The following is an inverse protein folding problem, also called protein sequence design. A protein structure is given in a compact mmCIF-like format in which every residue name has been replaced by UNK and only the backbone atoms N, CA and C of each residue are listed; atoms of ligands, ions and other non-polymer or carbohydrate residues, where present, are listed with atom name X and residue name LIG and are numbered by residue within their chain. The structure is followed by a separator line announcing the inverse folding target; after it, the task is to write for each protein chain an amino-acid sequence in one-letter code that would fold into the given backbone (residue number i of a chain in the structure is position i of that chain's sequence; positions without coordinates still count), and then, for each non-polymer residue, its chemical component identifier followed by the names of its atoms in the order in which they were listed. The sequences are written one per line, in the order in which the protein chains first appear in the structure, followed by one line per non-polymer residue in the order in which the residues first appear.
data_IF_386563195739
#
_entry.id   IF_386563195739
#
_cell.length_a   1.000
_cell.length_b   1.000
_cell.length_c   1.000
_cell.angle_alpha   90.00
_cell.angle_beta   90.00
_cell.angle_gamma   90.00
#
_symmetry.space_group_name_H-M   'P 1'
#
loop_
_entity.id
_entity.type
_entity.pdbx_description
1 polymer ?
#
# COMPACT_ATOMS: atom_id res chain seq x y z
N UNK A 1 -13.30 27.00 -54.99
CA UNK A 1 -14.42 26.92 -54.05
C UNK A 1 -14.05 26.04 -53.14
N UNK A 2 -14.15 26.00 -52.17
CA UNK A 2 -13.79 24.96 -51.13
C UNK A 2 -14.77 24.81 -50.38
N UNK A 3 -15.93 24.01 -49.94
CA UNK A 3 -17.00 23.56 -48.84
C UNK A 3 -16.45 23.80 -47.87
N UNK A 4 -17.12 24.39 -46.80
CA UNK A 4 -16.99 23.83 -45.16
C UNK A 4 -17.59 22.92 -44.78
N UNK A 5 -16.56 22.37 -44.28
CA UNK A 5 -17.11 20.67 -43.21
C UNK A 5 -17.20 21.10 -42.09
N UNK A 6 -18.65 21.22 -41.42
CA UNK A 6 -18.42 21.88 -40.45
C UNK A 6 -18.44 20.32 -39.27
N UNK A 7 -17.25 20.41 -38.32
CA UNK A 7 -16.90 19.22 -37.79
C UNK A 7 -17.67 19.37 -36.20
N UNK A 8 -18.27 18.62 -35.65
CA UNK A 8 -19.57 18.41 -34.51
C UNK A 8 -18.38 18.35 -33.62
N UNK A 9 -18.56 19.39 -32.80
CA UNK A 9 -17.61 19.13 -31.07
C UNK A 9 -18.17 17.99 -30.33
N UNK A 10 -16.53 17.07 -30.52
CA UNK A 10 -16.63 15.93 -29.61
C UNK A 10 -16.22 16.88 -27.88
N UNK A 11 -17.32 16.64 -27.51
CA UNK A 11 -17.69 17.01 -26.18
C UNK A 11 -16.57 15.97 -25.66
N UNK A 12 -15.77 16.26 -24.35
CA UNK A 12 -15.32 15.20 -23.73
C UNK A 12 -16.27 14.49 -22.58
N UNK A 13 -16.39 12.97 -22.32
CA UNK A 13 -17.21 12.48 -21.45
C UNK A 13 -16.03 12.92 -20.01
N UNK A 14 -15.79 14.09 -19.49
CA UNK A 14 -15.82 13.87 -18.10
C UNK A 14 -16.43 14.58 -17.05
N UNK A 15 -17.25 13.76 -16.22
CA UNK A 15 -18.06 13.67 -15.73
C UNK A 15 -17.67 12.87 -14.75
N UNK A 16 -16.97 13.19 -13.64
CA UNK A 16 -16.43 12.81 -12.57
C UNK A 16 -17.52 12.74 -11.56
N UNK A 17 -18.78 12.16 -10.90
CA UNK A 17 -19.33 12.52 -9.90
C UNK A 17 -18.42 12.51 -8.70
N UNK A 18 -18.51 13.55 -8.14
CA UNK A 18 -18.33 13.50 -6.48
C UNK A 18 -18.92 12.30 -5.61
N UNK A 19 -18.36 11.40 -4.91
CA UNK A 19 -19.20 10.50 -4.48
C UNK A 19 -19.73 11.11 -3.32
N UNK A 20 -20.91 12.04 -2.85
CA UNK A 20 -22.06 12.89 -2.00
C UNK A 20 -21.65 11.24 -0.87
N UNK A 21 -20.93 11.01 0.10
CA UNK A 21 -21.06 9.79 1.10
C UNK A 21 -21.73 10.31 2.00
N UNK A 22 -23.00 10.76 2.73
CA UNK A 22 -23.27 11.09 3.72
C UNK A 22 -23.52 9.71 4.49
N UNK A 23 -22.42 9.40 5.69
CA UNK A 23 -22.51 8.44 6.83
C UNK A 23 -23.56 9.28 7.46
N UNK A 24 -24.26 8.08 7.90
CA UNK A 24 -24.84 7.88 9.25
C UNK A 24 -24.47 7.83 10.49
N UNK A 25 -23.86 8.73 11.04
CA UNK A 25 -23.22 8.87 12.28
C UNK A 25 -23.98 7.97 12.84
N UNK A 26 -23.84 6.71 13.63
CA UNK A 26 -24.47 5.51 14.59
C UNK A 26 -24.25 6.41 15.69
N UNK A 27 -25.94 7.00 16.45
CA UNK A 27 -25.72 7.00 17.92
C UNK A 27 -25.93 6.87 18.77
N UNK A 28 -24.46 6.18 19.61
CA UNK A 28 -24.27 5.79 20.74
C UNK A 28 -23.87 7.21 21.52
N UNK A 29 -25.64 6.93 22.61
CA UNK A 29 -25.75 8.05 23.33
C UNK A 29 -24.82 8.14 24.96
N UNK A 30 -24.76 9.60 24.69
CA UNK A 30 -23.98 10.55 25.78
C UNK A 30 -23.19 9.69 26.49
N UNK A 31 -21.28 10.34 27.25
CA UNK A 31 -21.52 12.45 27.57
C UNK A 31 -20.15 12.84 26.82
N UNK A 32 -19.76 13.59 26.89
CA UNK A 32 -18.57 14.31 26.92
C UNK A 32 -16.95 13.73 27.18
N UNK A 33 -16.60 14.26 25.96
CA UNK A 33 -15.15 14.69 26.15
C UNK A 33 -14.68 15.14 24.73
N UNK A 34 -14.60 16.41 24.58
CA UNK A 34 -13.36 16.57 23.60
C UNK A 34 -11.98 16.05 23.21
N UNK A 35 -12.29 15.64 22.45
CA UNK A 35 -10.18 15.39 21.75
C UNK A 35 -10.37 14.25 21.03
N UNK A 36 -10.26 14.36 19.92
CA UNK A 36 -9.01 15.09 19.19
C UNK A 36 -7.72 13.85 18.92
N UNK A 37 -7.42 12.99 17.75
CA UNK A 37 -6.59 11.75 17.50
C UNK A 37 -7.21 10.76 17.61
N UNK A 38 -6.82 10.03 16.90
CA UNK A 38 -6.13 8.94 16.13
C UNK A 38 -5.35 7.71 16.92
N UNK A 39 -5.31 6.88 16.02
CA UNK A 39 -5.13 5.23 16.13
C UNK A 39 -5.75 4.55 17.19
N UNK A 40 -6.16 3.12 16.36
CA UNK A 40 -6.59 2.32 16.85
C UNK A 40 -5.44 1.53 17.51
N UNK A 41 -5.59 1.10 18.65
CA UNK A 41 -4.72 0.71 19.14
C UNK A 41 -4.94 -1.01 19.26
N UNK A 42 -4.49 -1.49 18.62
CA UNK A 42 -3.90 -3.26 18.01
C UNK A 42 -3.44 -3.55 19.06
N UNK A 43 -3.79 -4.53 20.10
CA UNK A 43 -3.06 -4.94 21.75
C UNK A 43 -1.81 -5.87 20.72
N UNK A 44 -0.72 -5.37 20.71
CA UNK A 44 0.58 -6.12 20.19
C UNK A 44 1.78 -6.61 21.41
N UNK A 45 1.09 -7.65 21.79
CA UNK A 45 2.03 -8.05 22.79
C UNK A 45 2.87 -9.19 22.69
N UNK A 46 3.40 -9.52 21.75
CA UNK A 46 4.27 -10.73 20.89
C UNK A 46 5.30 -10.34 19.64
N UNK A 47 5.12 -8.86 19.72
CA UNK A 47 5.61 -8.80 18.12
C UNK A 47 7.02 -7.99 17.87
N UNK A 48 7.23 -7.65 19.34
CA UNK A 48 8.87 -6.80 19.88
C UNK A 48 10.11 -7.78 19.35
N UNK A 49 10.07 -8.92 19.46
CA UNK A 49 11.41 -9.46 18.88
C UNK A 49 11.38 -9.96 17.51
N UNK A 50 10.41 -10.00 17.19
CA UNK A 50 10.13 -10.23 15.79
C UNK A 50 10.31 -9.14 14.64
N UNK A 51 9.47 -8.08 15.38
CA UNK A 51 9.90 -7.01 14.41
C UNK A 51 10.98 -6.42 14.34
N UNK A 52 12.36 -6.38 15.41
CA UNK A 52 13.52 -6.49 15.46
C UNK A 52 14.47 -7.13 14.71
N UNK A 53 14.31 -8.55 14.45
CA UNK A 53 14.93 -9.20 13.69
C UNK A 53 14.47 -9.15 12.03
N UNK A 54 13.10 -8.92 12.05
CA UNK A 54 12.60 -8.67 10.44
C UNK A 54 12.96 -7.04 10.04
N UNK A 55 12.77 -6.30 10.44
CA UNK A 55 14.12 -4.68 10.68
C UNK A 55 15.12 -5.35 10.19
N UNK A 56 16.41 -5.68 10.82
CA UNK A 56 17.46 -5.85 10.70
C UNK A 56 17.72 -6.77 8.97
N UNK A 57 16.65 -8.14 8.97
CA UNK A 57 17.14 -8.87 7.32
C UNK A 57 16.30 -7.84 6.70
N UNK A 58 15.48 -7.02 6.82
CA UNK A 58 14.82 -6.42 5.07
C UNK A 58 15.84 -5.25 5.27
N UNK A 59 16.69 -4.37 6.34
CA UNK A 59 17.69 -3.80 5.68
C UNK A 59 18.49 -4.73 5.29
N UNK A 60 19.11 -5.76 5.40
CA UNK A 60 20.38 -6.09 4.32
C UNK A 60 19.70 -6.55 3.02
N UNK A 61 18.50 -7.44 2.82
CA UNK A 61 17.85 -7.30 1.66
C UNK A 61 17.81 -6.12 0.81
N UNK A 62 17.33 -5.31 1.28
CA UNK A 62 16.82 -3.62 0.37
C UNK A 62 18.12 -3.36 -0.15
N UNK A 63 19.84 -3.64 0.93
CA UNK A 63 21.01 -3.27 0.73
C UNK A 63 21.71 -4.12 -0.75
N UNK A 64 20.91 -5.56 -0.97
CA UNK A 64 21.20 -6.13 -1.74
C UNK A 64 20.40 -6.11 -3.40
N UNK A 65 19.03 -5.85 -2.74
CA UNK A 65 18.12 -5.65 -3.96
C UNK A 65 17.51 -4.30 -3.94
N UNK A 66 18.48 -3.61 -4.36
CA UNK A 66 18.13 -1.76 -4.51
C UNK A 66 16.75 -1.11 -5.55
N UNK A 67 16.35 -2.51 -6.38
CA UNK A 67 15.16 -2.47 -6.75
C UNK A 67 14.03 -2.34 -6.32
N UNK A 68 13.99 -3.80 -5.16
CA UNK A 68 13.07 -4.10 -4.59
C UNK A 68 12.07 -3.00 -3.29
N UNK A 69 11.20 -2.45 -3.52
CA UNK A 69 10.50 -1.57 -2.56
C UNK A 69 9.85 -2.25 -1.32
N UNK A 70 10.38 -1.50 -0.23
CA UNK A 70 10.31 -1.83 1.15
C UNK A 70 8.98 -2.77 1.38
N UNK A 71 7.66 -2.10 1.01
CA UNK A 71 6.94 -3.15 0.82
C UNK A 71 6.84 -4.41 1.02
N UNK A 72 7.43 -4.80 -1.10
CA UNK A 72 7.68 -5.85 -1.54
C UNK A 72 8.54 -6.68 -0.65
N UNK A 73 9.63 -6.10 -0.32
CA UNK A 73 10.74 -7.03 0.77
C UNK A 73 9.53 -7.35 2.08
N UNK A 74 8.73 -7.03 2.90
CA UNK A 74 7.97 -7.15 3.75
C UNK A 74 7.16 -8.05 3.61
N UNK A 75 6.35 -8.49 2.37
CA UNK A 75 5.77 -8.79 2.05
C UNK A 75 6.18 -10.49 1.52
N UNK A 76 7.39 -10.51 0.69
CA UNK A 76 7.80 -11.87 0.98
C UNK A 76 8.51 -12.19 2.47
N UNK A 77 8.92 -11.19 3.10
CA UNK A 77 9.73 -11.74 4.32
C UNK A 77 8.34 -12.32 5.69
N UNK A 78 7.39 -11.65 5.38
CA UNK A 78 6.16 -12.39 5.73
C UNK A 78 6.07 -13.33 5.47
N UNK A 79 6.18 -13.93 3.44
CA UNK A 79 6.09 -14.79 3.02
C UNK A 79 6.74 -16.20 3.60
N UNK A 80 7.98 -16.13 3.85
CA UNK A 80 9.12 -17.06 4.06
C UNK A 80 9.47 -16.68 5.56
N UNK A 81 8.36 -16.37 6.41
CA UNK A 81 8.66 -16.42 8.16
C UNK A 81 9.96 -15.76 8.84
N UNK A 82 10.99 -14.70 7.84
CA UNK A 82 11.60 -13.73 7.88
C UNK A 82 13.30 -14.47 7.90
N UNK A 83 13.09 -15.60 7.07
CA UNK A 83 14.05 -16.18 6.00
C UNK A 83 14.77 -15.84 5.64
N UNK A 84 16.60 -14.94 5.85
CA UNK A 84 16.75 -14.33 4.49
C UNK A 84 17.36 -14.97 3.27
N UNK A 85 17.58 -16.67 3.17
CA UNK A 85 17.96 -17.28 2.11
C UNK A 85 16.87 -17.54 1.29
N UNK A 86 15.76 -17.60 2.00
CA UNK A 86 14.68 -18.20 1.07
C UNK A 86 13.54 -16.59 0.28
N UNK A 87 13.78 -15.11 0.89
CA UNK A 87 13.73 -14.33 0.40
C UNK A 87 14.56 -14.12 -0.06
N UNK A 88 15.66 -14.23 -0.14
CA UNK A 88 16.45 -13.66 -1.01
C UNK A 88 17.08 -14.57 -2.37
N UNK A 89 16.76 -15.97 -2.12
CA UNK A 89 16.39 -16.72 -3.39
C UNK A 89 14.84 -16.15 -4.43
N UNK A 90 14.03 -16.17 -3.92
CA UNK A 90 12.61 -15.32 -4.14
C UNK A 90 13.00 -13.94 -4.66
N UNK A 91 13.54 -12.97 -4.31
CA UNK A 91 13.63 -11.70 -5.02
C UNK A 91 14.71 -12.27 -6.12
N UNK A 92 15.58 -13.08 -6.30
CA UNK A 92 16.64 -13.88 -7.03
C UNK A 92 15.85 -14.05 -8.33
N UNK A 93 15.05 -14.93 -8.26
CA UNK A 93 13.91 -15.74 -8.67
C UNK A 93 13.24 -14.50 -9.73
N UNK A 94 12.99 -13.53 -9.29
CA UNK A 94 12.23 -12.21 -9.97
C UNK A 94 12.80 -11.49 -10.60
N UNK A 95 14.14 -11.30 -10.71
CA UNK A 95 14.83 -10.71 -11.22
C UNK A 95 15.55 -11.31 -12.78
N UNK A 96 15.95 -13.06 -12.59
CA UNK A 96 16.25 -13.81 -13.44
C UNK A 96 15.41 -14.39 -14.47
N UNK A 97 14.11 -13.32 -14.83
CA UNK A 97 13.22 -13.44 -15.57
C UNK A 97 13.81 -13.53 -17.14
N UNK A 98 14.98 -13.11 -17.42
CA UNK A 98 15.29 -13.30 -19.20
C UNK A 98 17.04 -14.24 -19.17
N UNK A 99 16.53 -15.24 -19.79
CA UNK A 99 17.71 -15.98 -20.54
C UNK A 99 16.71 -17.47 -21.57
#
# INVERSE_FOLDING_TARGET
TFSRNNHPSTKPFSSVVVPSVDFPATLGNKKSELSGVGSSIVPKSNETVWGNKFSSVSRQLKGRYSWADDSLIEDIMAAVDGDFYKASSFLEAMVCSEN
#
